data_IF_435680878185
#
_entry.id   IF_435680878185
#
_cell.length_a   1.000
_cell.length_b   1.000
_cell.length_c   1.000
_cell.angle_alpha   90.00
_cell.angle_beta   90.00
_cell.angle_gamma   90.00
#
_symmetry.space_group_name_H-M   'P 1'
#
loop_
_entity.id
_entity.type
_entity.pdbx_description
1 polymer ?
#
# COMPACT_ATOMS: atom_id res chain seq x y z
N UNK A 1 46.76 -14.43 53.17
CA UNK A 1 45.59 -13.99 53.99
C UNK A 1 44.78 -13.71 52.59
N UNK A 2 43.53 -14.08 52.78
CA UNK A 2 42.22 -13.26 51.93
C UNK A 2 42.19 -12.28 52.20
N UNK A 3 41.93 -11.15 50.96
CA UNK A 3 41.01 -9.80 51.60
C UNK A 3 39.94 -9.97 50.09
N UNK A 4 38.92 -10.34 49.88
CA UNK A 4 37.80 -10.07 49.19
C UNK A 4 37.37 -8.76 49.68
N UNK A 5 37.35 -7.81 48.66
CA UNK A 5 36.85 -6.43 48.88
C UNK A 5 35.89 -6.34 47.66
N UNK A 6 34.71 -6.62 48.76
CA UNK A 6 33.30 -6.80 47.52
C UNK A 6 33.21 -4.60 47.21
N UNK A 7 33.39 -4.35 46.02
CA UNK A 7 32.78 -3.38 44.99
C UNK A 7 31.42 -3.81 44.88
N UNK A 8 29.98 -3.06 45.74
CA UNK A 8 29.38 -2.40 45.14
C UNK A 8 28.65 -2.55 44.05
N UNK A 9 27.34 -2.75 44.41
CA UNK A 9 26.33 -3.04 43.23
C UNK A 9 25.69 -1.49 43.12
N UNK A 10 26.11 -0.70 42.32
CA UNK A 10 25.61 0.52 41.77
C UNK A 10 24.53 0.54 40.56
N UNK A 11 23.37 0.37 40.64
CA UNK A 11 22.25 0.76 39.96
C UNK A 11 22.21 1.75 39.17
N UNK A 12 22.73 1.06 37.40
CA UNK A 12 22.57 1.66 36.28
C UNK A 12 21.37 1.65 36.15
N UNK A 13 20.18 2.64 36.33
CA UNK A 13 18.73 2.42 35.24
C UNK A 13 19.26 3.29 34.10
N UNK A 14 19.01 2.65 32.86
CA UNK A 14 18.85 3.29 31.59
C UNK A 14 18.35 2.46 30.63
N UNK A 15 17.02 2.45 30.73
CA UNK A 15 16.17 2.36 29.58
C UNK A 15 15.76 1.04 28.81
N UNK A 16 15.28 0.05 29.40
CA UNK A 16 14.45 -0.59 28.74
C UNK A 16 12.85 0.34 27.99
N UNK A 17 13.91 1.31 26.90
CA UNK A 17 12.16 1.76 25.90
C UNK A 17 11.96 0.42 25.06
N UNK A 18 11.13 -0.09 25.67
CA UNK A 18 10.21 -0.18 24.82
C UNK A 18 9.19 0.44 23.68
N UNK A 19 10.07 1.40 22.95
CA UNK A 19 9.02 1.75 21.61
C UNK A 19 8.30 0.90 21.01
N UNK A 20 7.13 0.28 21.62
CA UNK A 20 6.20 0.14 21.18
C UNK A 20 5.41 1.09 20.46
N UNK A 21 6.05 2.28 20.12
CA UNK A 21 5.04 2.98 18.84
C UNK A 21 4.38 2.06 18.31
N UNK A 22 3.89 1.56 18.76
CA UNK A 22 2.53 1.66 17.65
C UNK A 22 2.15 2.79 17.07
N UNK A 23 2.42 2.43 15.55
CA UNK A 23 2.26 4.16 15.17
C UNK A 23 0.34 3.98 14.86
N UNK A 24 -0.21 5.33 15.20
CA UNK A 24 -0.82 5.75 15.47
C UNK A 24 -1.51 5.58 13.77
N UNK A 25 -2.12 4.75 13.24
CA UNK A 25 -2.49 4.76 12.08
C UNK A 25 -3.76 5.74 12.28
N UNK A 26 -3.38 7.03 11.74
CA UNK A 26 -4.56 7.88 11.68
C UNK A 26 -5.31 7.35 9.97
N UNK A 27 -6.46 6.98 10.80
CA UNK A 27 -7.73 6.32 10.27
C UNK A 27 -7.84 7.75 8.55
N UNK A 28 -7.24 7.46 7.37
CA UNK A 28 -7.21 7.94 6.48
C UNK A 28 -8.38 7.46 5.82
N UNK A 29 -9.94 8.16 6.31
CA UNK A 29 -11.28 7.79 5.55
C UNK A 29 -11.16 7.60 4.26
N UNK A 30 -10.56 6.97 3.56
CA UNK A 30 -10.41 6.74 2.27
C UNK A 30 -12.17 6.79 1.73
N UNK A 31 -12.83 8.03 1.44
CA UNK A 31 -14.25 7.82 1.07
C UNK A 31 -14.55 6.75 0.03
N UNK A 32 -14.62 5.77 0.45
CA UNK A 32 -15.41 4.82 -1.06
C UNK A 32 -16.37 5.62 -1.49
N UNK A 33 -16.24 6.81 -2.55
CA UNK A 33 -17.43 7.33 -3.03
C UNK A 33 -18.27 6.48 -3.81
N UNK A 34 -18.78 5.97 -3.29
CA UNK A 34 -20.20 4.88 -4.44
C UNK A 34 -19.60 3.80 -5.08
N UNK A 35 -18.51 2.82 -4.64
CA UNK A 35 -18.26 1.62 -5.14
C UNK A 35 -19.31 0.66 -5.26
N UNK A 36 -20.05 0.78 -4.31
CA UNK A 36 -21.64 0.08 -4.78
C UNK A 36 -22.64 -0.20 -5.95
N UNK A 37 -22.40 1.35 -6.23
CA UNK A 37 -22.87 1.61 -7.87
C UNK A 37 -22.16 1.46 -8.75
N UNK A 38 -20.65 0.79 -8.83
CA UNK A 38 -20.10 0.54 -10.23
C UNK A 38 -20.22 -1.33 -9.85
N UNK A 39 -21.10 -2.14 -10.61
CA UNK A 39 -21.30 -2.88 -10.65
C UNK A 39 -19.57 -4.08 -11.01
N UNK A 40 -18.84 -3.15 -11.21
CA UNK A 40 -17.31 -3.86 -11.82
C UNK A 40 -16.27 -3.59 -10.56
N UNK A 41 -16.29 -3.38 -9.68
CA UNK A 41 -16.26 -3.28 -7.96
C UNK A 41 -16.71 -4.17 -7.22
N UNK A 42 -18.19 -4.53 -7.70
CA UNK A 42 -18.12 -5.75 -6.55
C UNK A 42 -17.76 -7.16 -6.73
N UNK A 43 -17.34 -6.87 -8.44
CA UNK A 43 -16.39 -8.49 -8.68
C UNK A 43 -14.60 -8.12 -8.78
N UNK A 44 -14.36 -6.69 -7.68
CA UNK A 44 -13.29 -6.47 -7.96
C UNK A 44 -12.06 -7.31 -7.94
N UNK A 45 -11.99 -8.70 -7.04
CA UNK A 45 -11.14 -10.00 -7.54
C UNK A 45 -11.05 -10.72 -8.57
N UNK A 46 -11.71 -10.63 -9.46
CA UNK A 46 -11.87 -11.64 -10.73
C UNK A 46 -10.92 -10.05 -11.96
N UNK A 47 -10.97 -9.06 -11.69
CA UNK A 47 -10.29 -8.09 -12.43
C UNK A 47 -8.61 -8.01 -12.21
N UNK A 48 -8.45 -9.44 -13.06
CA UNK A 48 -6.74 -9.47 -12.93
C UNK A 48 -6.48 -8.53 -14.31
N UNK A 49 -5.26 -8.01 -14.30
CA UNK A 49 -4.66 -7.29 -15.43
C UNK A 49 -4.03 -8.01 -16.58
N UNK A 50 -4.98 -7.67 -17.24
CA UNK A 50 -4.32 -8.54 -18.52
C UNK A 50 -4.53 -7.59 -20.07
N UNK A 51 -3.92 -8.04 -21.27
CA UNK A 51 -4.09 -7.49 -22.47
C UNK A 51 -5.94 -6.40 -22.50
N UNK A 52 -6.95 -7.08 -22.28
CA UNK A 52 -8.11 -6.96 -22.27
C UNK A 52 -8.97 -5.96 -21.53
N UNK A 53 -7.90 -5.60 -20.24
CA UNK A 53 -8.53 -4.66 -19.01
C UNK A 53 -8.73 -3.18 -19.27
N UNK A 54 -7.67 -2.78 -20.53
CA UNK A 54 -7.62 -1.32 -21.51
C UNK A 54 -9.08 -1.37 -22.14
N UNK A 55 -9.41 -2.44 -22.88
CA UNK A 55 -10.42 -2.40 -23.93
C UNK A 55 -11.86 -2.54 -23.30
N UNK A 56 -11.70 -3.04 -21.67
CA UNK A 56 -12.49 -3.18 -21.30
C UNK A 56 -13.04 -1.59 -20.25
N UNK A 57 -12.32 -0.88 -19.64
CA UNK A 57 -12.04 0.18 -18.97
C UNK A 57 -12.53 1.39 -19.97
N UNK A 58 -12.05 1.48 -21.18
CA UNK A 58 -12.50 2.22 -22.43
C UNK A 58 -14.41 2.14 -22.93
N UNK A 59 -14.65 0.94 -22.94
CA UNK A 59 -16.33 0.52 -22.81
C UNK A 59 -17.05 1.04 -22.10
N UNK A 60 -16.11 1.78 -20.58
CA UNK A 60 -17.06 2.07 -19.98
C UNK A 60 -16.85 3.32 -19.79
N UNK A 61 -15.98 4.19 -20.63
CA UNK A 61 -15.74 5.85 -21.03
C UNK A 61 -14.53 5.88 -19.88
N UNK A 62 -13.79 5.10 -19.19
CA UNK A 62 -12.29 5.25 -18.04
C UNK A 62 -11.36 5.61 -19.35
N UNK A 63 -10.23 6.62 -18.86
CA UNK A 63 -9.20 6.94 -19.63
C UNK A 63 -8.01 6.59 -19.03
N UNK A 64 -7.41 5.96 -19.03
CA UNK A 64 -5.98 5.46 -18.91
C UNK A 64 -5.27 6.94 -18.58
N UNK A 65 -4.51 7.24 -17.30
CA UNK A 65 -4.25 8.07 -16.39
C UNK A 65 -2.62 7.99 -16.17
N UNK A 66 -2.07 6.93 -15.80
CA UNK A 66 -0.50 6.55 -15.65
C UNK A 66 -0.79 4.91 -15.14
N UNK A 67 0.35 4.25 -15.68
CA UNK A 67 0.38 3.00 -15.34
C UNK A 67 2.05 2.95 -14.92
N UNK A 68 2.59 2.01 -13.56
CA UNK A 68 3.69 1.97 -12.90
C UNK A 68 3.70 0.57 -12.55
N UNK A 69 4.79 0.10 -12.29
CA UNK A 69 5.59 -1.11 -11.96
C UNK A 69 6.90 -0.87 -11.40
N UNK A 70 7.33 -1.08 -10.05
CA UNK A 70 8.00 -1.03 -9.14
C UNK A 70 7.80 -2.29 -8.11
N UNK A 71 8.67 -2.20 -7.15
CA UNK A 71 9.25 -3.20 -6.13
C UNK A 71 8.82 -2.71 -4.92
N UNK A 72 7.91 -2.98 -4.38
CA UNK A 72 7.38 -2.83 -2.87
C UNK A 72 8.28 -2.62 -1.82
N UNK A 73 8.46 -1.32 -0.97
CA UNK A 73 9.84 -0.72 -0.16
C UNK A 73 10.77 -0.48 -0.96
N UNK A 74 11.22 -0.61 -2.25
CA UNK A 74 12.25 0.02 -3.11
C UNK A 74 12.39 1.81 -2.77
N UNK A 75 13.55 1.98 -2.77
CA UNK A 75 13.65 3.83 -2.31
C UNK A 75 13.24 4.97 -3.92
N UNK A 76 13.68 4.23 -4.72
CA UNK A 76 13.66 4.53 -5.87
C UNK A 76 11.91 4.87 -6.15
N UNK A 77 11.07 3.95 -7.01
CA UNK A 77 10.06 4.44 -7.07
C UNK A 77 9.17 3.21 -6.63
N UNK A 78 9.24 2.63 -4.97
CA UNK A 78 8.57 2.00 -4.46
C UNK A 78 8.07 2.38 -3.33
N UNK A 79 8.81 3.81 -2.46
CA UNK A 79 8.22 4.02 -1.55
C UNK A 79 6.70 3.80 -0.89
N UNK A 80 6.57 4.03 0.24
CA UNK A 80 5.33 3.84 0.73
C UNK A 80 4.79 5.16 0.34
N UNK A 81 4.42 6.07 0.20
CA UNK A 81 4.00 7.18 0.23
C UNK A 81 2.19 7.31 1.02
N UNK A 82 2.02 8.20 1.38
CA UNK A 82 0.63 8.32 2.01
C UNK A 82 -0.55 7.73 1.03
N UNK A 83 0.01 8.06 -0.43
CA UNK A 83 -0.99 7.20 -1.26
C UNK A 83 -1.24 6.03 -0.99
N UNK A 84 0.26 5.29 -1.07
CA UNK A 84 0.01 3.97 -0.74
C UNK A 84 -0.27 2.99 0.46
N UNK A 85 -0.35 3.87 1.79
CA UNK A 85 -0.38 3.79 2.87
C UNK A 85 -1.06 2.13 3.17
N UNK A 86 -2.16 2.12 2.41
CA UNK A 86 -3.37 1.61 3.02
C UNK A 86 -2.68 -0.46 1.93
N UNK A 87 -1.45 -0.40 1.56
CA UNK A 87 -1.00 -1.28 1.29
C UNK A 87 -0.57 -2.22 2.16
N UNK A 88 0.42 -1.31 3.55
CA UNK A 88 0.47 -1.97 4.50
C UNK A 88 -0.41 -2.56 5.60
N UNK A 89 -1.67 -2.21 4.98
CA UNK A 89 -2.59 -3.30 5.64
C UNK A 89 -3.01 -5.02 5.22
N UNK A 90 -1.63 -5.27 3.91
CA UNK A 90 -1.79 -5.76 3.30
C UNK A 90 -0.85 -7.02 3.50
N UNK A 91 0.79 -6.34 3.12
CA UNK A 91 2.21 -6.77 3.58
C UNK A 91 2.65 -6.26 4.78
N UNK A 92 3.23 -7.22 5.62
CA UNK A 92 4.05 -6.83 6.54
C UNK A 92 5.60 -5.92 6.27
N UNK A 93 5.93 -5.59 7.56
CA UNK A 93 7.26 -4.34 6.76
C UNK A 93 7.94 -5.44 6.70
N UNK A 94 8.20 -6.55 7.54
CA UNK A 94 8.69 -7.49 6.96
C UNK A 94 9.10 -8.22 5.60
N UNK A 95 7.58 -8.63 5.04
CA UNK A 95 7.50 -9.01 3.81
C UNK A 95 7.97 -7.73 2.46
N UNK A 96 7.92 -6.72 2.97
CA UNK A 96 8.57 -5.37 2.52
C UNK A 96 9.87 -5.74 2.21
N UNK A 97 10.62 -5.49 3.46
CA UNK A 97 12.13 -5.50 3.09
C UNK A 97 12.59 -6.64 2.97
N UNK A 98 11.73 -7.37 2.78
CA UNK A 98 12.21 -8.68 1.57
C UNK A 98 12.08 -8.22 -0.34
N UNK A 99 12.05 -7.57 -0.21
CA UNK A 99 12.05 -6.24 -1.73
C UNK A 99 11.62 -7.26 -3.20
N UNK A 100 10.58 -7.90 -2.88
CA UNK A 100 10.59 -9.13 -3.93
C UNK A 100 9.35 -8.90 -4.53
N UNK A 101 8.45 -8.34 -3.52
CA UNK A 101 6.93 -7.81 -3.85
C UNK A 101 6.47 -6.92 -5.20
N UNK A 102 6.15 -7.58 -6.53
CA UNK A 102 6.20 -6.72 -7.75
C UNK A 102 4.96 -6.53 -7.48
N UNK A 103 4.46 -4.53 -7.78
CA UNK A 103 3.44 -3.98 -8.19
C UNK A 103 3.34 -3.39 -9.44
N UNK A 104 2.67 -3.51 -9.62
CA UNK A 104 1.44 -2.68 -10.56
C UNK A 104 0.32 -1.72 -10.09
N UNK A 105 0.85 -0.67 -10.03
CA UNK A 105 -0.37 0.85 -10.20
C UNK A 105 -0.95 1.43 -11.53
N UNK A 106 -2.44 1.16 -11.67
CA UNK A 106 -2.85 1.85 -12.52
C UNK A 106 -4.13 2.71 -11.83
N UNK A 107 -3.41 4.06 -12.68
CA UNK A 107 -4.85 4.61 -12.05
C UNK A 107 -5.76 5.64 -13.55
N UNK A 108 -6.84 5.14 -13.70
CA UNK A 108 -7.90 5.45 -14.07
C UNK A 108 -8.81 6.54 -14.36
N UNK A 109 -8.81 7.91 -14.99
CA UNK A 109 -9.87 8.35 -14.96
C UNK A 109 -11.44 8.39 -15.33
N UNK A 110 -12.02 7.95 -14.11
CA UNK A 110 -13.65 7.47 -14.46
C UNK A 110 -14.48 8.29 -14.49
N UNK A 111 -14.27 9.50 -14.31
CA UNK A 111 -15.38 10.55 -14.85
C UNK A 111 -14.82 12.40 -14.31
N UNK A 112 -15.44 13.52 -14.54
CA UNK A 112 -14.63 14.62 -14.66
C UNK A 112 -13.70 14.56 -13.54
N UNK A 113 -14.30 14.29 -12.56
CA UNK A 113 -13.60 15.10 -11.29
C UNK A 113 -12.67 13.95 -10.30
N UNK A 114 -13.34 12.55 -10.98
CA UNK A 114 -13.03 11.53 -10.01
C UNK A 114 -11.14 10.31 -10.47
N UNK A 115 -10.42 9.86 -10.01
CA UNK A 115 -10.13 8.75 -10.44
C UNK A 115 -10.15 7.89 -9.57
N UNK A 116 -9.50 6.88 -10.39
CA UNK A 116 -9.55 5.33 -9.70
C UNK A 116 -8.11 4.62 -9.93
N UNK A 117 -7.28 4.47 -8.94
CA UNK A 117 -6.29 3.65 -9.06
C UNK A 117 -6.81 2.10 -8.10
N UNK A 118 -5.87 1.34 -9.53
CA UNK A 118 -5.82 -0.28 -8.60
C UNK A 118 -4.28 -0.56 -8.54
N UNK A 119 -4.23 -1.31 -7.50
CA UNK A 119 -2.76 -2.40 -7.05
C UNK A 119 -2.59 -3.48 -7.14
N UNK A 120 -2.09 -3.92 -8.16
CA UNK A 120 -2.01 -5.49 -8.68
C UNK A 120 -0.58 -6.00 -8.07
N UNK A 121 -0.52 -6.73 -7.89
CA UNK A 121 0.63 -8.12 -7.02
C UNK A 121 1.02 -8.83 -8.58
N UNK A 122 2.12 -9.00 -9.13
CA UNK A 122 2.71 -9.93 -9.71
C UNK A 122 2.58 -11.19 -8.71
N UNK A 123 1.68 -12.68 -9.40
CA UNK A 123 2.10 -13.98 -9.05
C UNK A 123 1.83 -14.60 -10.33
N UNK A 124 2.68 -15.87 -10.02
CA UNK A 124 2.88 -16.86 -11.27
C UNK A 124 2.67 -16.26 -12.52
N UNK A 125 3.45 -15.14 -12.93
CA UNK A 125 3.67 -14.26 -14.20
C UNK A 125 2.29 -13.41 -14.32
N UNK A 126 1.25 -13.73 -13.75
CA UNK A 126 -0.26 -12.64 -13.43
C UNK A 126 -0.43 -11.28 -12.59
N UNK A 127 -1.14 -10.74 -13.11
CA UNK A 127 -1.51 -9.88 -12.10
C UNK A 127 -2.61 -9.75 -11.66
N UNK A 128 -2.61 -9.80 -9.79
CA UNK A 128 -3.99 -10.26 -9.54
C UNK A 128 -4.26 -8.90 -8.64
N UNK A 129 -5.49 -8.24 -8.79
CA UNK A 129 -6.18 -6.83 -7.70
C UNK A 129 -5.58 -6.81 -6.22
N UNK A 130 -4.99 -6.41 -6.19
CA UNK A 130 -4.86 -6.13 -4.41
C UNK A 130 -5.67 -5.19 -3.51
N UNK A 131 -6.00 -3.89 -3.91
CA UNK A 131 -6.57 -2.67 -3.52
C UNK A 131 -7.05 -1.97 -4.03
N UNK A 132 -7.89 -1.17 -4.52
CA UNK A 132 -8.35 0.10 -5.70
C UNK A 132 -9.06 1.44 -4.22
N UNK A 133 -8.77 2.15 -5.16
CA UNK A 133 -9.14 3.53 -4.66
C UNK A 133 -9.56 4.51 -5.05
N UNK A 134 -11.31 4.84 -5.21
CA UNK A 134 -11.25 5.78 -5.54
C UNK A 134 -11.21 7.42 -5.42
N UNK A 135 -10.57 8.49 -5.78
CA UNK A 135 -10.55 9.91 -5.13
C UNK A 135 -10.79 11.01 -6.02
N UNK A 136 -10.96 12.23 -5.75
CA UNK A 136 -10.71 13.68 -6.74
C UNK A 136 -9.82 13.50 -6.97
N UNK A 137 -9.61 13.83 -8.61
CA UNK A 137 -8.41 14.72 -9.03
C UNK A 137 -7.94 15.88 -8.20
N UNK A 138 -8.38 16.39 -7.40
CA UNK A 138 -7.66 17.60 -6.85
C UNK A 138 -7.45 17.49 -5.32
N UNK A 139 -7.69 16.48 -5.09
CA UNK A 139 -6.93 16.03 -3.74
C UNK A 139 -5.46 15.54 -3.25
N UNK A 140 -4.78 16.10 -2.91
CA UNK A 140 -3.54 16.31 -2.16
C UNK A 140 -2.55 15.25 -1.46
N UNK A 141 -1.97 14.24 -1.51
CA UNK A 141 -1.29 13.24 -1.21
C UNK A 141 0.42 13.26 -0.97
#
# INVERSE_FOLDING_TARGET
MKFLCVFIAMNLFAAQCKNEESQKLQHFNMTVINAEKDSLLQNFEKLSYDKNIEKHYKKLGYSLVKETTFLMGDYSDGLISEFRIELLNIFSEKEIQEKDILIKEVTWQIDKNNNLTIWYKRENKKWKPLKFFIYNKDTNF
#
